data_IF_001082873227
#
_entry.id   IF_001082873227
#
_cell.length_a   1.000
_cell.length_b   1.000
_cell.length_c   1.000
_cell.angle_alpha   90.00
_cell.angle_beta   90.00
_cell.angle_gamma   90.00
#
_symmetry.space_group_name_H-M   'P 1'
#
loop_
_entity.id
_entity.type
_entity.pdbx_description
1 polymer ?
#
# COMPACT_ATOMS: atom_id res chain seq x y z
N UNK A 1 -7.81 19.76 -40.63
CA UNK A 1 -7.97 18.07 -39.24
C UNK A 1 -8.70 18.52 -38.38
N UNK A 2 -9.61 17.50 -37.40
CA UNK A 2 -10.34 17.53 -36.73
C UNK A 2 -9.58 17.49 -34.79
N UNK A 3 -10.26 18.74 -34.60
CA UNK A 3 -9.74 19.08 -32.88
C UNK A 3 -10.17 17.61 -32.54
N UNK A 4 -9.71 16.71 -31.36
CA UNK A 4 -10.85 15.85 -30.80
C UNK A 4 -10.14 16.09 -29.14
N UNK A 5 -11.16 15.87 -28.68
CA UNK A 5 -11.14 15.24 -26.62
C UNK A 5 -10.39 14.53 -26.93
N UNK A 6 -9.47 14.28 -25.92
CA UNK A 6 -8.20 12.71 -26.23
C UNK A 6 -8.34 12.60 -24.65
N UNK A 7 -8.11 11.20 -24.29
CA UNK A 7 -7.95 10.70 -23.02
C UNK A 7 -6.67 9.40 -23.58
N UNK A 8 -5.75 8.99 -22.67
CA UNK A 8 -5.00 8.57 -22.67
C UNK A 8 -5.31 7.11 -21.70
N UNK A 9 -4.72 6.09 -21.88
CA UNK A 9 -5.39 4.67 -21.62
C UNK A 9 -4.27 3.60 -21.22
N UNK A 10 -4.03 3.33 -20.15
CA UNK A 10 -2.55 2.65 -19.65
C UNK A 10 -3.27 1.46 -18.66
N UNK A 11 -2.62 -0.20 -18.86
CA UNK A 11 -3.07 -1.27 -18.12
C UNK A 11 -2.18 -1.40 -17.60
N UNK A 12 -2.22 -1.35 -15.96
CA UNK A 12 -1.23 -1.83 -14.77
C UNK A 12 -1.44 -3.53 -14.69
N UNK A 13 -0.97 -4.30 -14.29
CA UNK A 13 -0.70 -5.32 -13.74
C UNK A 13 -0.48 -5.20 -12.05
N UNK A 14 -1.68 -5.74 -11.55
CA UNK A 14 -2.02 -5.85 -10.02
C UNK A 14 -2.16 -7.27 -8.87
N UNK A 15 -1.17 -7.16 -8.06
CA UNK A 15 -0.90 -8.38 -7.39
C UNK A 15 -1.57 -8.42 -5.81
N UNK A 16 -2.51 -9.71 -5.08
CA UNK A 16 -2.47 -9.08 -3.44
C UNK A 16 -4.00 -8.45 -3.81
N UNK A 17 -4.72 -8.25 -5.13
CA UNK A 17 -5.79 -7.56 -4.77
C UNK A 17 -7.26 -8.51 -5.35
N UNK A 18 -7.67 -8.88 -4.17
CA UNK A 18 -9.18 -8.90 -4.00
C UNK A 18 -10.34 -8.29 -3.75
N UNK A 19 -11.65 -8.01 -4.82
CA UNK A 19 -12.73 -7.36 -4.08
C UNK A 19 -13.51 -8.22 -3.92
N UNK A 20 -14.78 -7.46 -3.54
CA UNK A 20 -16.20 -7.98 -3.50
C UNK A 20 -17.02 -7.45 -4.72
N UNK A 21 -17.78 -8.71 -4.71
CA UNK A 21 -18.50 -8.67 -6.37
C UNK A 21 -19.46 -7.21 -6.63
N UNK A 22 -19.87 -6.45 -5.47
CA UNK A 22 -20.20 -5.41 -5.93
C UNK A 22 -19.12 -4.48 -5.91
N UNK A 23 -18.11 -4.48 -5.91
CA UNK A 23 -16.95 -3.41 -6.38
C UNK A 23 -16.26 -3.39 -7.95
N UNK A 24 -16.72 -5.02 -8.16
CA UNK A 24 -16.34 -5.18 -9.51
C UNK A 24 -16.96 -4.35 -10.42
N UNK A 25 -16.41 -3.36 -11.52
CA UNK A 25 -16.80 -2.25 -13.00
C UNK A 25 -16.71 -1.62 -12.12
N UNK A 26 -16.43 -1.06 -11.09
CA UNK A 26 -16.80 0.37 -10.53
C UNK A 26 -15.26 0.88 -10.80
N UNK A 27 -15.44 1.97 -10.93
CA UNK A 27 -14.72 3.25 -10.57
C UNK A 27 -14.07 4.23 -9.55
N UNK A 28 -13.09 4.71 -9.72
CA UNK A 28 -12.37 6.14 -8.88
C UNK A 28 -12.04 7.03 -10.21
N UNK A 29 -12.08 8.83 -9.83
CA UNK A 29 -12.06 9.73 -10.37
C UNK A 29 -11.70 10.46 -9.82
N UNK A 30 -10.67 11.54 -9.79
CA UNK A 30 -9.95 11.78 -8.96
C UNK A 30 -9.70 13.28 -9.79
N UNK A 31 -8.52 14.25 -9.16
CA UNK A 31 -8.18 15.22 -9.67
C UNK A 31 -6.43 14.71 -8.98
N UNK A 32 -5.07 14.41 -9.80
CA UNK A 32 -4.07 13.65 -9.21
C UNK A 32 -2.83 15.17 -10.00
N UNK A 33 -2.05 16.12 -9.46
CA UNK A 33 -1.51 17.29 -9.84
C UNK A 33 -2.01 17.91 -10.85
N UNK A 34 -3.39 18.24 -10.74
CA UNK A 34 -3.91 18.51 -12.08
C UNK A 34 -4.50 18.06 -13.19
N UNK A 35 -4.57 16.73 -13.19
CA UNK A 35 -4.81 15.67 -14.12
C UNK A 35 -5.98 15.59 -13.57
N UNK A 36 -7.16 15.15 -14.54
CA UNK A 36 -8.09 14.41 -14.37
C UNK A 36 -7.99 12.98 -14.58
N UNK A 37 -7.88 11.66 -13.54
CA UNK A 37 -7.37 10.41 -13.39
C UNK A 37 -8.98 9.60 -13.21
N UNK A 38 -8.63 8.47 -14.20
CA UNK A 38 -9.92 7.99 -13.46
C UNK A 38 -9.55 6.04 -13.78
N UNK A 39 -9.67 5.33 -12.26
CA UNK A 39 -9.36 4.06 -12.38
C UNK A 39 -9.82 3.33 -12.58
N UNK A 40 -9.97 2.73 -13.25
CA UNK A 40 -11.47 1.23 -13.03
C UNK A 40 -11.37 0.00 -13.64
N UNK A 41 -11.94 -0.74 -12.16
CA UNK A 41 -12.04 -2.47 -12.33
C UNK A 41 -12.95 -2.67 -13.65
N UNK A 42 -12.10 -4.04 -13.62
CA UNK A 42 -13.05 -4.92 -14.98
C UNK A 42 -14.43 -5.14 -14.48
N UNK A 43 -15.56 -5.33 -15.41
CA UNK A 43 -16.51 -5.79 -15.27
C UNK A 43 -16.67 -7.24 -14.89
N UNK A 44 -18.00 -7.48 -14.37
CA UNK A 44 -18.23 -9.05 -13.72
C UNK A 44 -17.91 -9.78 -14.48
N UNK A 45 -18.55 -9.77 -16.00
CA UNK A 45 -18.41 -10.74 -17.24
C UNK A 45 -17.07 -10.72 -17.79
N UNK A 46 -16.12 -10.07 -17.34
CA UNK A 46 -14.87 -9.71 -17.51
C UNK A 46 -13.70 -11.13 -16.81
N UNK A 47 -14.20 -11.76 -15.78
CA UNK A 47 -13.83 -12.17 -15.15
C UNK A 47 -13.69 -13.79 -15.56
N UNK A 48 -12.93 -14.70 -15.22
CA UNK A 48 -12.89 -16.43 -15.78
C UNK A 48 -13.05 -16.36 -17.47
N UNK A 49 -12.80 -15.50 -18.30
CA UNK A 49 -13.03 -15.51 -19.58
C UNK A 49 -12.09 -16.42 -20.52
N UNK A 50 -12.80 -16.95 -21.41
CA UNK A 50 -11.04 -18.03 -22.42
C UNK A 50 -10.10 -17.50 -22.61
N UNK A 51 -9.23 -18.26 -22.99
CA UNK A 51 -7.77 -17.64 -23.00
C UNK A 51 -7.63 -16.94 -24.71
N UNK A 52 -8.44 -16.77 -25.29
CA UNK A 52 -8.51 -15.96 -26.21
C UNK A 52 -8.59 -14.18 -26.14
N UNK A 53 -9.57 -14.22 -25.10
CA UNK A 53 -9.45 -12.58 -24.05
C UNK A 53 -8.35 -12.58 -23.32
N UNK A 54 -8.34 -11.20 -23.33
CA UNK A 54 -6.99 -10.97 -21.93
C UNK A 54 -7.59 -11.66 -19.98
N UNK A 55 -6.58 -11.82 -19.86
CA UNK A 55 -7.24 -12.02 -18.36
C UNK A 55 -6.72 -11.21 -17.77
N UNK A 56 -7.76 -10.50 -17.34
CA UNK A 56 -8.13 -9.17 -16.50
C UNK A 56 -8.73 -9.43 -14.95
N UNK A 57 -9.45 -10.37 -14.84
CA UNK A 57 -10.14 -10.58 -13.39
C UNK A 57 -10.06 -12.22 -13.61
N UNK A 58 -10.25 -13.13 -11.94
CA UNK A 58 -10.67 -14.29 -11.79
C UNK A 58 -11.91 -14.48 -10.75
N UNK A 59 -12.61 -15.12 -10.45
CA UNK A 59 -13.13 -15.50 -9.64
C UNK A 59 -12.40 -16.36 -8.34
N UNK A 60 -12.55 -15.80 -7.48
CA UNK A 60 -11.52 -15.79 -6.65
C UNK A 60 -12.29 -17.16 -5.75
N UNK A 61 -13.77 -16.96 -5.36
CA UNK A 61 -14.55 -17.63 -4.03
C UNK A 61 -15.81 -17.32 -4.67
N UNK A 62 -17.10 -18.28 -4.91
CA UNK A 62 -18.51 -18.73 -4.99
C UNK A 62 -18.98 -19.05 -4.09
N UNK A 63 -20.65 -18.28 -3.51
CA UNK A 63 -21.60 -19.29 -2.59
C UNK A 63 -21.64 -21.00 -2.33
N UNK A 64 -21.85 -21.35 -2.05
CA UNK A 64 -21.48 -22.80 -2.17
C UNK A 64 -23.16 -23.11 -2.89
N UNK A 65 -23.93 -22.46 -2.33
CA UNK A 65 -25.45 -23.00 -2.37
C UNK A 65 -25.95 -22.26 -3.64
N UNK A 66 -25.74 -21.02 -3.89
CA UNK A 66 -25.94 -20.45 -5.88
C UNK A 66 -24.73 -20.81 -6.54
N UNK A 67 -23.62 -21.05 -6.46
CA UNK A 67 -22.57 -21.01 -7.24
C UNK A 67 -22.07 -19.55 -7.83
N UNK A 68 -22.92 -18.35 -7.38
CA UNK A 68 -22.68 -16.92 -8.05
C UNK A 68 -21.03 -16.48 -6.71
N UNK A 69 -20.54 -15.78 -7.59
CA UNK A 69 -19.30 -15.39 -7.48
C UNK A 69 -19.37 -14.16 -6.30
N UNK A 70 -18.78 -14.11 -5.01
CA UNK A 70 -18.64 -13.26 -4.02
C UNK A 70 -17.47 -12.60 -3.54
N UNK A 71 -16.06 -13.37 -4.66
CA UNK A 71 -15.23 -12.36 -4.32
C UNK A 71 -14.28 -12.59 -5.97
N UNK A 72 -13.09 -11.27 -6.43
CA UNK A 72 -13.08 -11.64 -7.27
C UNK A 72 -11.87 -11.27 -7.12
N UNK A 73 -10.65 -11.74 -8.13
CA UNK A 73 -9.29 -11.18 -8.01
C UNK A 73 -8.97 -10.51 -9.27
N UNK A 74 -8.61 -9.52 -8.90
CA UNK A 74 -8.36 -8.77 -10.21
C UNK A 74 -6.77 -8.34 -10.16
N UNK A 75 -6.52 -8.71 -11.81
CA UNK A 75 -4.88 -8.82 -11.86
C UNK A 75 -4.59 -7.70 -12.72
N UNK A 76 -5.56 -7.34 -13.66
CA UNK A 76 -5.36 -5.83 -14.72
C UNK A 76 -6.61 -4.48 -13.94
N UNK A 77 -5.30 -3.43 -13.83
CA UNK A 77 -6.48 -2.53 -13.58
C UNK A 77 -6.01 -1.05 -14.79
N UNK A 78 -7.28 -0.52 -15.59
CA UNK A 78 -7.10 0.24 -16.58
C UNK A 78 -7.15 1.89 -15.80
N UNK A 79 -5.80 2.43 -16.47
CA UNK A 79 -6.12 4.16 -15.90
C UNK A 79 -6.49 4.79 -17.23
N UNK A 80 -7.10 5.71 -16.88
CA UNK A 80 -7.68 7.06 -17.81
C UNK A 80 -7.05 8.08 -17.53
N UNK A 81 -6.64 8.69 -18.31
CA UNK A 81 -6.50 10.50 -17.83
C UNK A 81 -6.71 11.40 -19.14
N UNK A 82 -7.51 12.33 -18.99
CA UNK A 82 -7.94 13.53 -19.78
C UNK A 82 -6.53 14.53 -20.15
N UNK A 83 -6.64 14.16 -21.58
CA UNK A 83 -5.96 15.21 -22.05
C UNK A 83 -5.99 16.38 -22.07
N UNK A 84 -5.23 17.58 -21.70
CA UNK A 84 -6.03 18.94 -21.28
C UNK A 84 -6.48 19.24 -22.73
N UNK A 85 -5.51 19.34 -23.59
CA UNK A 85 -5.73 20.14 -25.06
C UNK A 85 -6.29 19.21 -25.72
N UNK A 86 -7.09 19.76 -27.05
CA UNK A 86 -7.14 19.04 -27.64
C UNK A 86 -6.28 18.72 -28.81
N UNK A 87 -6.28 17.49 -29.23
CA UNK A 87 -5.09 16.96 -30.19
C UNK A 87 -5.67 17.26 -31.75
N UNK A 88 -4.75 17.47 -32.68
CA UNK A 88 -4.97 17.52 -34.11
C UNK A 88 -4.72 16.32 -34.29
N UNK A 89 -5.56 15.24 -34.98
CA UNK A 89 -5.32 14.50 -35.38
C UNK A 89 -6.22 14.24 -36.97
N UNK A 90 -5.40 13.53 -37.91
CA UNK A 90 -5.58 13.30 -39.38
C UNK A 90 -7.07 12.13 -38.95
N UNK A 91 -7.92 12.59 -39.60
CA UNK A 91 -9.28 12.07 -39.99
C UNK A 91 -9.13 10.86 -40.65
N UNK A 92 -8.36 10.44 -41.41
CA UNK A 92 -7.91 8.95 -41.47
C UNK A 92 -8.00 7.80 -40.40
N UNK A 93 -6.68 8.63 -39.26
CA UNK A 93 -6.48 7.75 -38.47
C UNK A 93 -7.54 7.77 -37.60
N UNK A 94 -8.50 8.46 -37.51
CA UNK A 94 -9.42 7.96 -35.98
C UNK A 94 -10.25 6.47 -36.70
N UNK A 95 -10.29 6.33 -38.14
CA UNK A 95 -11.23 5.26 -38.34
C UNK A 95 -10.37 4.13 -38.21
N UNK A 96 -8.91 3.92 -37.84
CA UNK A 96 -8.02 3.14 -38.25
C UNK A 96 -7.49 2.64 -36.81
N UNK A 97 -6.56 0.87 -36.73
CA UNK A 97 -6.10 0.81 -35.58
C UNK A 97 -4.70 1.75 -35.63
N UNK A 98 -4.32 1.68 -33.80
CA UNK A 98 -3.26 2.50 -33.51
C UNK A 98 -2.19 2.62 -34.28
N UNK A 99 -0.77 3.16 -34.55
CA UNK A 99 0.02 3.77 -35.04
C UNK A 99 0.52 3.56 -36.74
N UNK A 100 -0.97 4.25 -37.42
CA UNK A 100 -0.74 4.46 -38.52
C UNK A 100 -0.02 5.80 -39.15
N UNK A 101 1.15 5.49 -38.61
CA UNK A 101 2.38 6.65 -38.94
C UNK A 101 2.26 7.13 -40.39
N UNK A 102 1.72 6.47 -41.66
CA UNK A 102 1.92 7.27 -42.72
C UNK A 102 0.67 8.42 -42.54
N UNK A 103 -0.14 8.35 -41.73
CA UNK A 103 -1.19 9.90 -41.89
C UNK A 103 -0.80 10.60 -40.89
N UNK A 104 0.61 10.81 -40.04
CA UNK A 104 0.75 11.90 -39.31
C UNK A 104 2.16 12.19 -39.98
N UNK A 105 2.26 13.55 -40.06
CA UNK A 105 3.84 14.26 -40.12
C UNK A 105 5.16 13.42 -39.05
N UNK A 106 6.13 14.15 -39.64
CA UNK A 106 7.02 13.87 -38.35
C UNK A 106 7.38 14.22 -36.90
N UNK A 107 6.80 15.16 -37.28
CA UNK A 107 5.95 16.77 -36.31
C UNK A 107 4.97 16.56 -35.30
N UNK A 108 3.96 15.62 -36.37
CA UNK A 108 2.47 14.81 -35.59
C UNK A 108 2.84 13.66 -34.72
N UNK A 109 3.45 13.14 -35.50
CA UNK A 109 3.89 11.84 -34.68
C UNK A 109 5.18 12.01 -33.08
N UNK A 110 5.82 12.99 -33.29
CA UNK A 110 6.66 13.27 -32.21
C UNK A 110 5.70 13.69 -31.15
N UNK A 111 4.90 14.95 -31.80
CA UNK A 111 4.08 15.40 -30.30
C UNK A 111 3.04 14.79 -29.79
N UNK A 112 2.47 13.66 -30.31
CA UNK A 112 1.54 12.31 -30.16
C UNK A 112 2.24 11.70 -29.05
N UNK A 113 3.65 11.30 -29.79
CA UNK A 113 4.68 10.16 -29.21
C UNK A 113 4.99 11.22 -27.78
N UNK A 114 5.32 12.36 -27.51
CA UNK A 114 5.78 13.00 -26.21
C UNK A 114 4.62 13.26 -25.48
N UNK A 115 3.27 13.34 -25.52
CA UNK A 115 2.33 13.01 -24.75
C UNK A 115 2.13 11.82 -24.47
N UNK A 116 2.30 10.77 -24.92
CA UNK A 116 1.66 9.27 -24.76
C UNK A 116 3.09 9.23 -23.52
N UNK A 117 4.31 9.94 -23.66
CA UNK A 117 5.56 9.26 -22.60
C UNK A 117 5.04 10.45 -21.81
N UNK A 118 4.88 11.44 -21.32
CA UNK A 118 4.60 12.27 -20.67
C UNK A 118 3.02 11.74 -19.18
N UNK A 119 2.13 10.99 -20.16
CA UNK A 119 0.59 10.82 -19.95
C UNK A 119 0.97 9.45 -19.02
N UNK A 120 2.49 8.53 -19.70
CA UNK A 120 2.36 7.70 -19.05
C UNK A 120 3.39 7.41 -18.00
N UNK A 121 4.57 8.45 -17.44
CA UNK A 121 4.68 8.89 -16.18
C UNK A 121 3.73 9.15 -14.89
N UNK A 122 2.70 9.98 -15.61
CA UNK A 122 1.64 10.56 -14.75
C UNK A 122 0.85 9.34 -14.80
N UNK A 123 0.37 8.47 -15.17
CA UNK A 123 -0.22 7.17 -15.07
C UNK A 123 0.03 6.23 -13.86
N UNK A 124 1.69 6.20 -14.07
CA UNK A 124 2.42 5.09 -13.57
C UNK A 124 2.22 6.15 -11.57
N UNK A 125 2.35 7.29 -11.81
CA UNK A 125 2.30 7.98 -10.03
C UNK A 125 1.12 7.84 -10.01
N UNK A 126 -0.17 8.06 -10.26
CA UNK A 126 -1.53 7.85 -9.98
C UNK A 126 -1.70 6.54 -9.55
N UNK A 127 -1.59 5.64 -10.01
CA UNK A 127 -1.72 4.23 -9.93
C UNK A 127 -1.07 4.03 -8.43
N UNK A 128 0.58 4.70 -8.58
CA UNK A 128 1.01 3.94 -7.09
C UNK A 128 -0.10 4.57 -5.95
N UNK A 129 -0.20 6.30 -6.42
CA UNK A 129 -0.84 6.62 -5.51
C UNK A 129 -2.39 6.32 -4.75
N UNK A 130 -2.92 5.70 -6.24
CA UNK A 130 -4.60 4.95 -5.37
C UNK A 130 -4.14 3.53 -4.57
N UNK A 131 -2.83 2.95 -5.28
CA UNK A 131 -2.60 1.89 -4.20
C UNK A 131 -2.40 2.06 -3.20
N UNK A 132 -1.66 3.18 -2.79
CA UNK A 132 -1.09 3.23 -1.35
C UNK A 132 -3.10 4.08 -0.63
N UNK A 133 -3.98 4.47 -1.42
CA UNK A 133 -4.96 5.16 -0.53
C UNK A 133 -5.96 3.63 -0.44
N UNK A 134 -6.17 3.13 -1.19
CA UNK A 134 -6.42 1.44 -1.27
C UNK A 134 -5.61 0.85 0.04
N UNK A 135 -4.25 0.61 0.06
CA UNK A 135 -3.90 0.15 1.13
C UNK A 135 -4.58 0.61 2.86
N UNK A 136 -4.52 2.04 2.49
CA UNK A 136 -5.23 2.97 3.55
C UNK A 136 -6.17 2.95 4.02
N UNK A 137 -6.99 2.42 3.23
CA UNK A 137 -8.93 1.95 3.71
C UNK A 137 -8.84 0.70 4.00
N UNK A 138 -7.96 0.31 3.24
CA UNK A 138 -8.48 -1.79 3.89
C UNK A 138 -7.41 -1.81 5.40
N UNK A 139 -6.99 -1.13 5.82
CA UNK A 139 -5.41 -1.73 6.38
C UNK A 139 -5.05 -2.90 5.77
N UNK A 140 -4.65 -2.79 4.46
CA UNK A 140 -3.87 -4.52 4.12
C UNK A 140 -2.68 -3.72 3.48
N UNK A 141 -1.66 -4.10 3.90
CA UNK A 141 -0.28 -3.65 3.03
C UNK A 141 0.19 -4.22 1.67
N UNK A 142 -0.43 -5.37 1.71
CA UNK A 142 -0.33 -6.36 0.42
C UNK A 142 -0.44 -5.75 -0.47
N UNK A 143 -1.86 -5.28 -1.03
CA UNK A 143 -2.38 -4.80 -2.44
C UNK A 143 -1.40 -4.30 -2.70
N UNK A 144 -1.41 -4.61 -4.35
CA UNK A 144 -0.28 -4.42 -5.11
C UNK A 144 1.29 -4.52 -5.17
N UNK A 145 1.61 -5.38 -4.00
CA UNK A 145 2.94 -5.86 -3.58
C UNK A 145 2.74 -6.94 -4.24
N UNK A 146 4.22 -7.13 -5.04
CA UNK A 146 5.27 -7.92 -5.53
C UNK A 146 5.20 -8.92 -4.14
N UNK A 147 4.44 -10.74 -4.63
CA UNK A 147 4.82 -11.89 -3.66
C UNK A 147 5.68 -12.38 -4.11
N UNK A 148 6.55 -12.46 -2.94
CA UNK A 148 7.96 -12.53 -3.20
C UNK A 148 7.73 -14.27 -2.93
N UNK A 149 7.26 -14.94 -3.65
CA UNK A 149 7.51 -16.34 -3.40
C UNK A 149 8.69 -16.55 -3.17
N UNK A 150 9.23 -17.30 -1.37
CA UNK A 150 10.12 -18.02 -1.26
C UNK A 150 9.95 -19.13 -1.84
N UNK A 151 11.25 -19.69 -1.67
CA UNK A 151 11.67 -21.08 -1.42
C UNK A 151 10.97 -22.39 -1.23
N UNK A 152 9.68 -22.46 -1.97
CA UNK A 152 8.42 -23.15 -1.51
C UNK A 152 9.12 -24.13 -2.69
N UNK A 153 9.47 -25.41 -1.75
CA UNK A 153 9.88 -26.75 -2.54
C UNK A 153 8.84 -27.55 -3.08
N UNK A 154 7.60 -27.24 -2.44
CA UNK A 154 6.54 -28.46 -2.18
C UNK A 154 6.62 -29.99 -1.79
N UNK A 155 7.79 -29.72 -1.91
CA UNK A 155 8.20 -31.14 -1.34
C UNK A 155 8.66 -31.38 0.19
N UNK A 156 8.71 -32.33 1.02
CA UNK A 156 9.21 -32.24 2.25
C UNK A 156 10.89 -32.35 2.15
N UNK A 157 11.30 -32.36 3.51
CA UNK A 157 12.58 -32.71 3.62
C UNK A 157 12.71 -34.35 4.01
N UNK A 158 13.78 -34.91 3.03
CA UNK A 158 13.77 -36.10 3.30
C UNK A 158 15.10 -36.47 3.88
N UNK A 159 15.26 -37.52 5.10
CA UNK A 159 16.57 -37.71 5.31
C UNK A 159 16.64 -38.96 4.66
N UNK A 160 17.57 -38.93 3.80
CA UNK A 160 18.44 -40.22 3.20
C UNK A 160 19.54 -41.19 3.65
N UNK A 161 19.32 -42.23 3.30
CA UNK A 161 20.91 -43.16 3.46
C UNK A 161 22.14 -43.05 2.50
N UNK A 162 22.98 -42.26 2.97
CA UNK A 162 24.09 -41.69 2.03
C UNK A 162 24.38 -42.71 1.32
N UNK A 163 24.88 -43.95 1.60
CA UNK A 163 25.61 -45.00 -0.18
C UNK A 163 24.28 -45.12 -1.16
N UNK A 164 23.28 -45.37 -0.70
CA UNK A 164 22.18 -45.92 -1.66
C UNK A 164 21.10 -44.59 -2.33
N UNK A 165 21.24 -43.28 -1.38
CA UNK A 165 20.30 -42.52 -1.52
C UNK A 165 18.85 -42.80 -1.09
N UNK A 166 18.65 -43.94 -0.26
CA UNK A 166 17.06 -44.46 -0.18
C UNK A 166 16.51 -43.66 1.13
N UNK A 167 15.36 -43.21 0.60
CA UNK A 167 14.82 -41.94 1.41
C UNK A 167 14.24 -42.93 2.78
N UNK A 168 14.85 -42.57 4.28
CA UNK A 168 14.04 -43.43 5.54
C UNK A 168 13.19 -42.60 5.74
N UNK A 169 13.20 -41.22 5.75
CA UNK A 169 11.87 -40.76 5.97
C UNK A 169 11.94 -39.39 5.26
N UNK A 170 10.51 -38.77 5.77
CA UNK A 170 9.91 -37.61 4.76
C UNK A 170 9.76 -36.72 6.22
N UNK A 171 10.43 -35.28 6.32
CA UNK A 171 9.63 -34.71 7.38
C UNK A 171 8.15 -34.17 6.79
N UNK A 172 7.22 -33.42 7.61
CA UNK A 172 5.80 -32.78 7.41
C UNK A 172 6.36 -31.52 6.36
N UNK A 173 5.01 -31.52 4.91
CA UNK A 173 5.11 -31.00 4.58
C UNK A 173 4.22 -30.05 4.62
N UNK A 174 4.27 -28.34 4.62
CA UNK A 174 3.62 -27.54 4.96
C UNK A 174 3.52 -26.37 3.88
N UNK A 175 2.11 -26.81 3.23
CA UNK A 175 1.18 -26.39 2.54
C UNK A 175 0.93 -24.83 3.00
N UNK A 176 1.54 -23.88 2.72
CA UNK A 176 1.12 -22.21 3.20
C UNK A 176 0.00 -21.79 1.78
N UNK A 177 -1.23 -22.09 2.18
CA UNK A 177 -2.19 -21.07 1.37
C UNK A 177 -2.11 -19.72 2.13
N UNK A 178 -1.98 -18.36 0.98
CA UNK A 178 -2.29 -17.13 1.35
C UNK A 178 -3.72 -16.61 0.89
N UNK A 179 -4.34 -16.57 2.20
CA UNK A 179 -6.17 -16.08 1.98
C UNK A 179 -5.55 -14.49 1.39
N UNK A 180 -6.08 -13.86 0.24
CA UNK A 180 -5.99 -12.57 0.25
C UNK A 180 -6.94 -11.80 1.03
N UNK A 181 -6.96 -10.35 1.74
CA UNK A 181 -8.56 -9.62 2.41
C UNK A 181 -8.90 -9.09 1.03
N UNK A 182 -10.23 -9.01 1.54
CA UNK A 182 -11.28 -8.83 0.52
C UNK A 182 -11.10 -6.98 0.75
N UNK A 183 -11.18 -6.72 -0.71
CA UNK A 183 -11.79 -5.25 -0.66
C UNK A 183 -13.00 -5.04 -1.01
N UNK A 184 -14.11 -4.52 0.16
CA UNK A 184 -15.05 -4.92 0.17
C UNK A 184 -16.03 -2.95 -0.32
N UNK A 185 -16.91 -2.81 -0.58
CA UNK A 185 -17.51 -1.67 -1.03
C UNK A 185 -17.20 -0.32 -0.06
N UNK A 186 -17.09 -0.62 1.19
CA UNK A 186 -16.88 0.17 2.13
C UNK A 186 -15.30 0.72 2.46
N UNK A 187 -15.00 -0.57 2.11
CA UNK A 187 -13.27 0.24 1.90
C UNK A 187 -13.38 0.92 0.55
N UNK A 188 -14.11 0.77 -0.62
CA UNK A 188 -14.19 1.10 -1.76
C UNK A 188 -14.58 2.67 -1.58
N UNK A 189 -15.71 3.27 -1.05
CA UNK A 189 -16.12 4.37 -0.87
C UNK A 189 -15.09 4.95 0.40
N UNK A 190 -14.54 4.77 1.09
CA UNK A 190 -13.37 5.43 2.10
C UNK A 190 -12.14 6.08 1.60
N UNK A 191 -11.68 4.91 0.15
CA UNK A 191 -10.77 5.59 -0.71
C UNK A 191 -11.26 6.24 -1.99
N UNK A 192 -12.07 6.40 -2.03
CA UNK A 192 -12.91 7.60 -2.77
C UNK A 192 -13.28 9.10 -1.80
N UNK A 193 -13.58 8.86 -0.98
CA UNK A 193 -13.58 10.45 -0.48
C UNK A 193 -11.89 10.40 -0.06
N UNK A 194 -10.92 10.27 0.11
CA UNK A 194 -9.70 10.16 0.46
C UNK A 194 -8.95 10.42 -0.66
N UNK A 195 -9.04 10.15 -1.96
CA UNK A 195 -8.98 10.54 -3.31
C UNK A 195 -9.75 11.73 -3.93
N UNK A 196 -10.96 12.16 -3.76
CA UNK A 196 -11.42 13.13 -3.72
C UNK A 196 -10.93 14.33 -3.30
N UNK A 197 -10.20 14.16 -2.21
CA UNK A 197 -9.60 15.55 -1.33
C UNK A 197 -8.09 15.26 -1.38
N UNK A 198 -7.78 14.52 -2.30
CA UNK A 198 -6.31 14.29 -2.27
C UNK A 198 -5.17 14.07 -1.25
N UNK A 199 -5.89 13.42 -0.30
CA UNK A 199 -4.97 13.24 0.99
C UNK A 199 -3.84 11.96 0.34
N UNK A 200 -2.66 12.21 1.42
CA UNK A 200 -1.67 11.68 0.82
C UNK A 200 -1.78 10.60 2.59
N UNK A 201 -1.18 9.46 1.88
CA UNK A 201 -0.92 8.48 3.04
C UNK A 201 0.17 8.97 4.19
N UNK A 202 -0.78 9.15 6.02
CA UNK A 202 0.59 9.40 6.54
C UNK A 202 1.53 8.65 6.66
N UNK A 203 2.77 9.81 6.76
CA UNK A 203 3.97 8.79 6.54
C UNK A 203 4.29 7.55 7.57
N UNK A 204 3.84 7.82 8.78
CA UNK A 204 3.90 6.93 9.93
C UNK A 204 2.77 5.91 9.53
N UNK A 205 1.62 5.74 8.65
CA UNK A 205 1.05 4.36 8.10
C UNK A 205 1.86 4.12 7.10
N UNK A 206 2.35 4.82 6.29
CA UNK A 206 3.27 3.82 5.03
C UNK A 206 4.37 3.31 5.64
N UNK A 207 4.82 3.98 6.77
CA UNK A 207 5.85 2.54 7.24
C UNK A 207 5.33 1.31 7.92
N UNK A 208 4.64 1.90 8.39
CA UNK A 208 3.64 0.60 9.03
C UNK A 208 3.37 -0.58 8.19
N UNK A 209 3.01 -0.30 6.89
CA UNK A 209 2.93 -0.89 5.79
C UNK A 209 3.68 -1.45 5.14
N UNK A 210 5.03 -0.86 4.99
CA UNK A 210 5.87 -1.77 4.73
C UNK A 210 6.91 -2.37 5.34
N UNK A 211 6.78 -2.08 6.82
CA UNK A 211 7.08 -3.04 7.65
C UNK A 211 6.08 -4.64 7.73
N UNK A 212 4.66 -4.34 7.51
CA UNK A 212 4.05 -5.59 7.80
C UNK A 212 4.34 -6.46 5.93
N UNK A 213 4.73 -5.58 5.02
CA UNK A 213 5.04 -6.44 4.06
C UNK A 213 6.39 -6.50 3.93
N UNK A 214 7.25 -6.12 4.62
CA UNK A 214 8.68 -6.81 4.99
C UNK A 214 8.47 -7.89 6.08
N UNK A 215 7.70 -8.07 6.64
CA UNK A 215 7.79 -9.80 8.13
C UNK A 215 6.84 -10.54 7.37
N UNK A 216 5.98 -10.23 6.47
CA UNK A 216 5.38 -11.47 5.40
C UNK A 216 6.67 -12.09 4.36
N UNK A 217 7.50 -10.98 3.92
CA UNK A 217 8.62 -11.93 3.28
C UNK A 217 9.76 -11.59 4.08
N UNK A 218 9.67 -11.92 5.47
CA UNK A 218 10.71 -13.10 6.05
C UNK A 218 11.88 -12.04 6.04
N UNK A 219 11.89 -10.55 5.38
CA UNK A 219 12.86 -9.72 5.90
C UNK A 219 12.31 -8.78 7.54
N UNK A 220 12.96 -9.47 8.34
CA UNK A 220 12.66 -9.39 9.62
C UNK A 220 13.42 -7.91 10.22
N UNK A 221 14.67 -7.94 9.91
CA UNK A 221 15.76 -6.95 10.51
C UNK A 221 15.04 -5.35 9.90
N UNK A 222 14.98 -5.92 8.72
CA UNK A 222 13.96 -4.45 8.13
C UNK A 222 12.81 -4.31 8.53
N UNK A 223 11.80 -5.14 8.64
CA UNK A 223 10.45 -4.65 9.17
C UNK A 223 10.76 -3.96 10.80
N UNK A 224 11.84 -4.32 11.83
CA UNK A 224 12.30 -3.22 12.89
C UNK A 224 12.21 -2.43 12.44
N UNK A 225 13.02 -1.94 11.94
CA UNK A 225 13.44 -0.69 11.16
C UNK A 225 12.33 0.00 10.75
N UNK A 226 11.68 -0.33 9.66
CA UNK A 226 10.31 0.53 9.80
C UNK A 226 9.17 0.94 10.77
N UNK A 227 9.16 -0.08 11.63
CA UNK A 227 8.00 0.17 12.50
C UNK A 227 8.69 0.82 13.76
N UNK A 228 10.07 0.68 14.00
CA UNK A 228 10.88 2.10 14.99
C UNK A 228 10.89 3.61 14.10
N UNK A 229 10.79 3.79 12.58
CA UNK A 229 10.41 4.50 12.05
C UNK A 229 9.21 5.21 12.14
N UNK A 230 7.50 4.44 11.73
CA UNK A 230 6.61 4.77 11.93
C UNK A 230 6.22 5.03 13.54
N UNK A 231 6.83 4.64 14.60
CA UNK A 231 6.36 4.78 15.95
C UNK A 231 7.31 6.40 16.13
N UNK A 232 8.66 6.15 15.96
CA UNK A 232 9.16 7.99 15.92
C UNK A 232 8.24 8.58 14.97
N UNK A 233 7.91 8.56 13.94
CA UNK A 233 7.28 10.07 13.05
C UNK A 233 6.11 10.05 14.02
N UNK A 234 5.33 9.40 14.02
CA UNK A 234 3.91 9.11 14.45
C UNK A 234 4.05 10.01 16.49
N UNK A 235 4.97 9.36 17.24
CA UNK A 235 5.06 10.27 18.43
C UNK A 235 5.31 11.43 18.45
N UNK A 236 6.32 12.26 17.11
CA UNK A 236 6.78 13.23 16.82
C UNK A 236 5.21 14.25 16.42
N UNK A 237 4.96 13.55 14.84
CA UNK A 237 3.74 14.59 14.72
C UNK A 237 2.69 14.66 15.49
N UNK A 238 2.12 13.61 16.22
CA UNK A 238 1.35 13.44 17.21
C UNK A 238 1.49 14.55 18.73
N UNK A 239 2.55 14.91 18.76
CA UNK A 239 3.26 16.13 20.11
C UNK A 239 2.83 17.45 19.07
N UNK A 240 3.42 17.54 18.11
CA UNK A 240 3.61 19.06 17.48
C UNK A 240 2.26 19.48 16.94
N UNK A 241 1.00 18.60 16.69
CA UNK A 241 -0.24 18.98 16.20
C UNK A 241 -0.52 20.23 17.70
N UNK A 242 -0.03 19.63 19.07
CA UNK A 242 -0.08 20.25 20.03
C UNK A 242 0.69 21.41 20.87
N UNK A 243 1.77 21.74 19.75
CA UNK A 243 2.71 22.99 20.12
C UNK A 243 1.73 24.16 19.44
N UNK A 244 1.54 25.30 20.41
CA UNK A 244 0.64 26.44 19.73
C UNK A 244 1.54 27.11 18.47
N UNK A 245 1.23 27.50 17.64
CA UNK A 245 1.97 28.94 16.79
C UNK A 245 2.93 29.44 17.35
N UNK A 246 2.03 30.15 18.41
CA UNK A 246 2.69 31.32 19.25
C UNK A 246 4.23 30.89 20.00
N UNK A 247 4.61 29.49 20.13
CA UNK A 247 5.52 28.87 20.40
C UNK A 247 6.59 29.33 19.92
N UNK A 248 7.68 29.72 20.96
CA UNK A 248 9.26 30.73 20.35
C UNK A 248 9.69 29.63 19.69
N UNK A 249 10.68 29.90 18.31
CA UNK A 249 10.75 29.17 18.04
C UNK A 249 12.03 28.50 17.86
N UNK A 250 12.99 28.94 19.19
CA UNK A 250 14.17 27.86 19.82
C UNK A 250 13.75 27.09 20.66
N UNK A 251 12.49 27.28 21.10
CA UNK A 251 11.48 26.25 22.13
C UNK A 251 10.76 24.92 21.17
N UNK A 252 10.36 25.61 19.71
CA UNK A 252 10.12 24.71 18.93
C UNK A 252 11.23 23.46 18.27
N UNK A 253 12.30 24.25 18.12
CA UNK A 253 13.55 23.70 17.34
C UNK A 253 13.70 22.77 18.75
N UNK A 254 13.87 22.98 19.78
CA UNK A 254 14.13 22.53 20.91
C UNK A 254 13.03 21.25 20.98
N UNK A 255 11.88 21.12 20.89
CA UNK A 255 11.28 20.25 21.02
C UNK A 255 11.41 19.02 19.57
N UNK A 256 11.55 19.80 17.99
CA UNK A 256 11.99 19.12 17.38
C UNK A 256 13.07 18.02 17.17
N UNK A 257 13.79 18.35 17.74
CA UNK A 257 15.39 17.86 17.75
C UNK A 257 15.82 17.00 19.00
N UNK A 258 14.23 16.94 20.00
CA UNK A 258 14.95 15.99 21.17
C UNK A 258 14.85 14.78 21.18
N UNK A 259 15.70 13.89 21.76
CA UNK A 259 15.61 12.34 21.46
C UNK A 259 14.06 11.95 21.64
N UNK A 260 14.16 10.52 21.20
CA UNK A 260 12.68 9.68 20.53
C UNK A 260 12.48 9.30 22.39
N UNK A 261 13.57 9.46 23.15
CA UNK A 261 13.01 8.76 24.38
C UNK A 261 12.45 9.84 25.20
N UNK A 262 12.45 11.29 25.04
CA UNK A 262 12.16 11.84 25.94
C UNK A 262 10.45 12.36 24.93
N UNK A 263 10.41 12.27 23.66
CA UNK A 263 9.04 12.16 23.61
C UNK A 263 8.14 10.91 24.20
N UNK A 264 8.70 9.70 24.25
CA UNK A 264 8.02 8.56 24.77
C UNK A 264 7.81 8.54 26.50
N UNK A 265 9.06 9.66 27.20
CA UNK A 265 9.03 9.57 28.80
C UNK A 265 7.86 10.47 29.45
N UNK A 266 8.06 11.59 28.02
CA UNK A 266 7.32 13.22 28.29
C UNK A 266 6.91 13.45 27.62
N UNK A 267 6.97 14.52 26.56
CA UNK A 267 5.76 14.92 25.41
C UNK A 267 4.68 14.12 25.11
N UNK A 268 4.95 13.14 24.45
CA UNK A 268 3.51 12.34 24.34
C UNK A 268 2.87 11.99 25.75
N UNK A 269 3.52 11.26 26.44
CA UNK A 269 2.85 10.96 28.08
C UNK A 269 2.19 11.96 28.61
N UNK A 270 2.50 13.54 28.28
CA UNK A 270 1.79 14.40 28.83
C UNK A 270 0.26 14.47 28.36
N UNK A 271 0.53 14.55 27.02
CA UNK A 271 -0.93 14.51 26.09
C UNK A 271 -1.72 13.19 26.64
N UNK A 272 -1.44 12.49 26.66
CA UNK A 272 -1.82 10.96 27.11
C UNK A 272 -3.37 10.96 27.75
N UNK A 273 -4.39 10.81 27.58
CA UNK A 273 -5.77 10.93 28.30
C UNK A 273 -5.58 10.02 29.66
N UNK A 274 -6.28 10.60 30.86
CA UNK A 274 -5.80 9.76 32.44
C UNK A 274 -6.65 8.41 31.93
N UNK A 275 -7.64 8.09 31.24
CA UNK A 275 -8.13 6.89 31.78
C UNK A 275 -7.03 5.74 30.73
N UNK A 276 -6.33 6.49 29.15
CA UNK A 276 -5.52 5.66 28.41
C UNK A 276 -4.03 5.49 28.82
N UNK A 277 -3.54 6.10 30.25
CA UNK A 277 -2.52 6.23 30.84
C UNK A 277 -2.00 4.93 31.37
N UNK A 278 -2.75 4.13 31.46
CA UNK A 278 -2.42 2.78 32.08
C UNK A 278 -1.84 1.51 31.02
N UNK A 279 -2.59 1.58 29.63
CA UNK A 279 -1.91 1.44 28.25
C UNK A 279 -1.26 1.77 27.98
N UNK A 280 -1.05 2.79 28.03
CA UNK A 280 0.26 3.13 27.48
C UNK A 280 1.45 3.55 27.88
N UNK A 281 1.40 3.16 29.82
CA UNK A 281 2.26 2.60 30.70
C UNK A 281 3.04 1.19 29.90
N UNK A 282 2.10 0.55 29.56
CA UNK A 282 2.65 -0.90 28.63
C UNK A 282 3.43 -1.34 27.97
N UNK A 283 3.06 -0.22 26.84
CA UNK A 283 3.18 0.31 25.67
C UNK A 283 4.82 0.43 25.53
N UNK A 284 5.24 1.62 26.75
CA UNK A 284 6.45 2.26 26.42
C UNK A 284 7.63 1.53 26.66
N UNK A 285 7.57 0.19 27.23
CA UNK A 285 8.50 -0.68 27.65
C UNK A 285 8.94 -1.80 25.82
N UNK A 286 7.63 -2.23 25.42
CA UNK A 286 7.43 -2.28 23.79
C UNK A 286 8.07 -1.28 22.60
N UNK A 287 7.78 -0.15 23.06
CA UNK A 287 8.48 1.07 22.34
C UNK A 287 9.97 0.79 22.55
N UNK A 288 10.47 0.97 23.87
CA UNK A 288 11.78 1.01 24.01
C UNK A 288 12.81 0.50 23.84
N UNK A 289 12.11 -1.20 23.71
CA UNK A 289 12.55 -2.75 23.11
C UNK A 289 13.04 -2.58 21.93
N UNK A 290 12.23 -1.87 21.10
CA UNK A 290 11.91 -1.38 19.57
C UNK A 290 13.15 -0.35 19.36
N UNK A 291 13.24 0.79 19.63
CA UNK A 291 13.98 1.72 19.37
C UNK A 291 15.51 1.30 20.09
N UNK A 292 15.70 0.54 20.94
CA UNK A 292 16.96 -0.06 21.42
C UNK A 292 17.39 -1.14 20.00
N UNK A 293 16.42 -2.22 19.62
CA UNK A 293 16.80 -3.04 18.82
C UNK A 293 17.50 -2.35 17.30
N UNK A 294 16.60 -1.30 17.24
CA UNK A 294 16.87 -0.51 15.94
C UNK A 294 18.30 0.06 16.26
N UNK A 295 18.47 0.80 17.17
CA UNK A 295 20.19 1.10 17.78
C UNK A 295 21.07 0.55 17.10
N UNK A 296 20.53 -0.60 17.93
CA UNK A 296 22.03 -2.33 17.81
C UNK A 296 21.94 -2.58 16.26
N UNK A 297 20.99 -2.51 15.83
CA UNK A 297 21.07 -3.21 14.02
C UNK A 297 21.89 -2.00 13.46
N UNK A 298 21.75 -0.38 13.52
CA UNK A 298 22.26 0.67 12.47
C UNK A 298 23.53 1.14 13.01
N UNK A 299 23.94 1.04 14.85
CA UNK A 299 25.21 1.54 15.16
C UNK A 299 26.21 0.35 15.08
N UNK A 300 25.64 -1.35 15.46
CA UNK A 300 26.48 -2.37 15.44
C UNK A 300 26.30 -3.42 14.60
N UNK A 301 25.67 -3.40 13.23
CA UNK A 301 25.15 -4.59 12.31
C UNK A 301 24.25 -5.33 12.93
N UNK A 302 24.18 -5.43 14.10
CA UNK A 302 23.78 -6.57 14.54
C UNK A 302 22.35 -6.84 15.23
N UNK A 303 21.29 -7.71 14.64
CA UNK A 303 19.90 -7.48 15.60
C UNK A 303 19.54 -8.77 16.01
N UNK A 304 19.57 -9.37 17.28
CA UNK A 304 19.17 -10.49 17.79
C UNK A 304 18.47 -10.78 17.88
N UNK A 305 17.24 -11.97 17.66
CA UNK A 305 15.85 -12.15 17.64
C UNK A 305 15.21 -11.59 16.72
N UNK A 306 15.55 -11.17 15.45
CA UNK A 306 14.97 -10.78 14.94
C UNK A 306 14.00 -11.98 13.94
N UNK A 307 12.74 -11.84 14.41
CA UNK A 307 11.65 -12.97 14.05
C UNK A 307 10.36 -12.76 13.69
N UNK A 308 9.51 -13.57 13.36
CA UNK A 308 8.22 -13.55 12.85
C UNK A 308 7.43 -12.90 14.67
N UNK A 309 7.82 -13.77 15.01
CA UNK A 309 6.80 -13.26 16.44
C UNK A 309 7.09 -11.95 17.30
N UNK A 310 8.15 -11.71 17.01
CA UNK A 310 8.58 -10.44 17.71
C UNK A 310 8.35 -9.03 16.63
N UNK A 311 8.50 -9.61 15.63
CA UNK A 311 7.93 -8.41 14.40
C UNK A 311 6.15 -8.51 14.59
N UNK A 312 5.64 -9.64 15.16
CA UNK A 312 3.92 -9.53 14.93
C UNK A 312 3.81 -8.53 16.30
N UNK A 313 4.48 -8.91 17.12
CA UNK A 313 4.48 -8.59 18.72
C UNK A 313 4.72 -6.74 18.55
N UNK A 314 5.64 -6.51 17.71
CA UNK A 314 5.81 -4.86 17.75
C UNK A 314 5.20 -4.35 16.88
N UNK A 315 4.65 -4.79 15.59
CA UNK A 315 3.26 -4.49 14.60
C UNK A 315 2.14 -4.36 15.75
N UNK A 316 1.74 -4.94 16.60
CA UNK A 316 0.53 -5.10 17.49
C UNK A 316 0.31 -3.62 18.10
N UNK A 317 1.93 -3.48 19.38
CA UNK A 317 1.97 -2.35 19.99
C UNK A 317 2.55 -1.64 18.99
N UNK A 318 2.94 -1.25 17.69
CA UNK A 318 2.48 -0.10 16.94
C UNK A 318 1.11 0.30 16.35
N UNK A 319 0.28 -0.46 16.07
CA UNK A 319 -1.38 -0.17 16.15
C UNK A 319 -1.84 -0.07 17.49
N UNK A 320 -1.53 -0.16 18.39
CA UNK A 320 -2.46 0.04 20.18
C UNK A 320 -1.63 1.83 19.67
N UNK A 321 -0.65 1.81 19.97
CA UNK A 321 0.24 3.36 19.61
C UNK A 321 -0.55 4.56 19.16
N UNK A 322 -1.22 4.10 17.96
CA UNK A 322 -1.60 4.79 16.93
C UNK A 322 -2.85 4.97 16.94
N UNK A 323 -3.68 3.78 17.66
CA UNK A 323 -5.11 4.03 18.48
C UNK A 323 -5.15 5.38 19.51
N UNK A 324 -3.93 5.58 20.26
CA UNK A 324 -4.30 7.04 21.32
C UNK A 324 -4.44 8.13 20.36
N UNK A 325 -5.66 8.70 20.82
CA UNK A 325 -6.29 9.70 20.61
C UNK A 325 -5.66 10.71 22.05
N UNK A 326 -4.81 11.56 21.59
CA UNK A 326 -4.10 12.73 22.54
C UNK A 326 -5.34 13.71 22.59
N UNK A 327 -5.00 14.34 23.92
CA UNK A 327 -6.00 15.15 24.61
C UNK A 327 -5.34 16.61 24.90
N UNK A 328 -5.36 17.67 24.55
CA UNK A 328 -4.98 18.86 25.17
C UNK A 328 -5.52 19.23 26.93
N UNK A 329 -4.23 19.17 28.11
CA UNK A 329 -4.50 19.65 29.55
C UNK A 329 -6.10 20.14 29.27
N UNK A 330 -6.13 20.95 28.12
CA UNK A 330 -6.93 22.14 28.83
C UNK A 330 -8.08 21.71 28.73
N UNK A 331 -8.72 20.88 28.40
CA UNK A 331 -10.29 20.65 27.70
C UNK A 331 -11.06 19.46 29.45
N UNK A 332 -10.64 20.28 30.26
CA UNK A 332 -11.36 19.95 31.57
C UNK A 332 -10.78 21.25 32.71
N UNK A 333 -11.75 22.00 32.26
CA UNK A 333 -11.70 23.20 33.59
C UNK A 333 -13.33 23.64 33.03
#
# INVERSE_FOLDING_TARGET
MPEISARTWTRFLVTNFNVSADVMGLAHEFDFHGYNVSIRLPQKDQADRDERYDNVAATSTRRADTGEPINYEVLKVDVEIDVKNRLSVPSEALEKPPKQFQFFSEEQTKAVDDICEQYSEVADRAFQYWLGVLRWATDYSLIGQPEISGPDSGWSTYILESSSSHRVWAGTTVIRIQLHKEVTKEHWEKASERLVIGEDIPMHLRFLQDAETSTKNEQYEKAILELAMACEIYLRYSVFEFIPESTHSELKTYIEEANINRFVSKFFKGLVPADRLSEYKKLTSEISSLMSRRNSYVHMGKMDDANKETCDRFIRSTRLLFSIKLSSPESEN
#
